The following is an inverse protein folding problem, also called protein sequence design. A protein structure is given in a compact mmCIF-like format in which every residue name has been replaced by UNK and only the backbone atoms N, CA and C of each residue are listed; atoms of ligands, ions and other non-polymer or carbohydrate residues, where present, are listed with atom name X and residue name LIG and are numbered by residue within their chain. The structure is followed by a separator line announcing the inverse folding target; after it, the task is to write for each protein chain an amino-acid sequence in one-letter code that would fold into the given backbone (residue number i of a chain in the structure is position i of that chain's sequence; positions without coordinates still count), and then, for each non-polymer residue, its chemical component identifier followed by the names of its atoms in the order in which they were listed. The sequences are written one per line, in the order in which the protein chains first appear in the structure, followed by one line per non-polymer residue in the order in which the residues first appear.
data_IF_290584889454
#
_entry.id   IF_290584889454
#
_cell.length_a   1.000
_cell.length_b   1.000
_cell.length_c   1.000
_cell.angle_alpha   90.00
_cell.angle_beta   90.00
_cell.angle_gamma   90.00
#
_symmetry.space_group_name_H-M   'P 1'
#
loop_
_entity.id
_entity.type
_entity.pdbx_description
1 polymer ?
#
# COMPACT_ATOMS: atom_id res chain seq x y z
N UNK A 1 -18.02 41.89 30.24
CA UNK A 1 -17.84 40.80 30.38
C UNK A 1 -17.52 40.22 32.08
N UNK A 2 -17.91 39.11 32.66
CA UNK A 2 -17.88 38.59 33.74
C UNK A 2 -16.17 37.77 33.90
N UNK A 3 -15.29 38.48 34.83
CA UNK A 3 -14.18 37.84 34.99
C UNK A 3 -14.18 36.41 35.34
N UNK A 4 -15.56 35.73 36.03
CA UNK A 4 -15.38 34.32 36.11
C UNK A 4 -15.14 33.71 35.14
N UNK A 5 -15.61 34.16 33.41
CA UNK A 5 -15.64 33.17 32.20
C UNK A 5 -14.18 33.48 31.74
N UNK A 6 -13.82 34.23 31.85
CA UNK A 6 -11.90 34.35 31.77
C UNK A 6 -10.90 33.11 32.41
N UNK A 7 -11.53 33.42 33.72
CA UNK A 7 -10.75 32.42 34.66
C UNK A 7 -10.93 30.76 34.47
N UNK A 8 -12.30 30.65 33.62
CA UNK A 8 -12.99 29.41 33.76
C UNK A 8 -12.08 28.24 32.02
N UNK A 9 -11.76 29.38 31.28
CA UNK A 9 -11.21 29.50 29.87
C UNK A 9 -9.80 28.89 30.41
N UNK A 10 -8.98 30.07 30.92
CA UNK A 10 -7.64 29.69 31.45
C UNK A 10 -7.51 28.29 31.95
N UNK A 11 -8.73 27.82 32.81
CA UNK A 11 -8.10 26.55 34.17
C UNK A 11 -8.31 25.59 32.90
N UNK A 12 -9.48 25.45 31.73
CA UNK A 12 -9.52 24.58 30.77
C UNK A 12 -8.13 24.22 29.90
N UNK A 13 -7.27 25.35 29.91
CA UNK A 13 -6.18 25.34 28.66
C UNK A 13 -5.14 24.93 29.56
N UNK A 14 -5.02 24.82 30.73
CA UNK A 14 -4.21 24.43 31.78
C UNK A 14 -4.33 22.74 31.61
N UNK A 15 -4.87 22.36 32.08
CA UNK A 15 -5.57 21.06 31.92
C UNK A 15 -5.19 20.20 31.06
N UNK A 16 -5.83 20.96 29.43
CA UNK A 16 -5.35 19.73 28.32
C UNK A 16 -4.18 20.02 27.83
N UNK A 17 -2.91 21.11 28.32
CA UNK A 17 -1.18 20.75 28.23
C UNK A 17 -1.05 19.77 28.90
N UNK A 18 -1.28 19.57 29.72
CA UNK A 18 -1.46 18.35 31.37
C UNK A 18 -1.58 17.09 31.02
N UNK A 19 -2.58 16.65 30.27
CA UNK A 19 -3.60 15.70 29.44
C UNK A 19 -2.69 15.23 28.19
N UNK A 20 -2.01 15.92 27.92
CA UNK A 20 -1.05 15.87 26.28
C UNK A 20 0.23 15.31 26.71
N UNK A 21 0.82 15.79 27.42
CA UNK A 21 2.01 15.23 28.32
C UNK A 21 1.89 13.69 28.30
N UNK A 22 1.30 13.51 29.09
CA UNK A 22 0.98 11.90 29.54
C UNK A 22 0.19 10.69 28.40
N UNK A 23 -0.56 11.15 27.48
CA UNK A 23 -0.65 10.46 26.03
C UNK A 23 0.98 10.36 25.57
N UNK A 24 1.44 11.05 25.12
CA UNK A 24 3.25 10.39 24.35
C UNK A 24 3.94 9.68 25.13
N UNK A 25 3.60 9.65 26.73
CA UNK A 25 4.54 8.12 27.05
C UNK A 25 3.57 6.53 26.67
N UNK A 26 2.04 6.10 26.21
CA UNK A 26 1.97 4.92 25.92
C UNK A 26 1.96 4.64 24.39
N UNK A 27 2.58 5.71 23.62
CA UNK A 27 2.42 4.99 21.85
C UNK A 27 3.61 4.43 21.83
N UNK A 28 5.02 4.21 23.03
CA UNK A 28 6.03 3.42 22.71
C UNK A 28 5.35 1.94 22.68
N UNK A 29 4.36 1.53 23.22
CA UNK A 29 4.25 0.16 23.31
C UNK A 29 3.17 -0.68 22.33
N UNK A 30 3.07 0.02 21.72
CA UNK A 30 2.01 -0.82 20.05
C UNK A 30 3.29 -0.97 18.85
N UNK A 31 4.00 -2.31 20.13
CA UNK A 31 4.36 -3.24 18.73
C UNK A 31 3.52 -4.17 18.19
N UNK A 32 2.75 -4.33 16.82
CA UNK A 32 1.94 -5.39 16.31
C UNK A 32 2.31 -6.71 16.50
N UNK A 33 1.64 -7.59 17.36
CA UNK A 33 2.03 -8.85 17.82
C UNK A 33 1.62 -9.39 16.68
N UNK A 34 2.90 -10.45 15.85
CA UNK A 34 2.71 -11.36 14.86
C UNK A 34 0.99 -11.83 14.33
N UNK A 35 0.49 -12.56 13.61
CA UNK A 35 -0.43 -12.40 13.28
C UNK A 35 -0.21 -14.43 13.20
N UNK A 36 -1.37 -15.03 14.23
CA UNK A 36 -0.71 -16.74 14.39
C UNK A 36 -1.41 -17.28 13.37
N UNK A 37 -1.45 -17.65 12.52
CA UNK A 37 -1.40 -18.61 11.32
C UNK A 37 -1.96 -20.17 11.40
N UNK A 38 -3.61 -19.87 11.92
CA UNK A 38 -3.68 -21.49 11.84
C UNK A 38 -3.96 -21.82 11.19
N UNK A 39 -3.61 -22.94 10.92
CA UNK A 39 -3.82 -24.05 9.97
C UNK A 39 -5.14 -24.33 9.63
N UNK A 40 -6.14 -23.82 8.51
CA UNK A 40 -7.33 -24.33 8.63
C UNK A 40 -7.61 -25.45 7.67
N UNK A 41 -7.65 -26.36 8.47
CA UNK A 41 -8.16 -28.02 7.68
C UNK A 41 -9.14 -27.73 6.92
N UNK A 42 -9.00 -27.52 5.61
CA UNK A 42 -10.26 -27.24 4.67
C UNK A 42 -10.22 -28.72 4.03
N UNK A 43 -10.87 -29.56 4.14
CA UNK A 43 -10.84 -30.74 3.19
C UNK A 43 -11.68 -30.36 1.84
N UNK A 44 -11.07 -30.69 0.81
CA UNK A 44 -11.05 -30.43 -0.32
C UNK A 44 -12.22 -31.53 -0.26
N UNK A 45 -13.49 -31.16 -0.53
CA UNK A 45 -14.58 -32.23 -1.31
C UNK A 45 -14.11 -31.87 -2.96
N UNK A 46 -13.83 -33.21 -3.40
CA UNK A 46 -14.09 -33.04 -4.93
C UNK A 46 -15.25 -32.86 -5.40
N UNK A 47 -14.58 -31.58 -6.75
CA UNK A 47 -15.82 -31.80 -7.50
C UNK A 47 -14.69 -32.30 -9.15
N UNK A 48 -14.91 -33.38 -9.63
CA UNK A 48 -14.03 -33.47 -10.69
C UNK A 48 -15.45 -33.07 -11.93
N UNK A 49 -14.62 -32.09 -12.33
CA UNK A 49 -15.76 -31.79 -13.77
C UNK A 49 -14.60 -32.10 -15.07
N UNK A 50 -15.22 -33.29 -15.52
CA UNK A 50 -14.81 -33.87 -16.64
C UNK A 50 -13.63 -32.87 -18.05
N UNK A 51 -13.01 -32.95 -18.18
CA UNK A 51 -12.50 -32.10 -19.62
C UNK A 51 -12.06 -33.33 -20.33
N UNK A 52 -12.04 -33.03 -21.37
CA UNK A 52 -11.85 -34.09 -22.75
C UNK A 52 -10.38 -34.19 -23.23
N UNK A 53 -10.08 -35.42 -23.89
CA UNK A 53 -8.53 -35.24 -24.07
C UNK A 53 -7.94 -34.17 -25.35
N UNK A 54 -6.88 -33.55 -24.67
CA UNK A 54 -6.02 -32.91 -25.61
C UNK A 54 -4.93 -33.75 -26.19
N UNK A 55 -5.05 -33.88 -27.51
CA UNK A 55 -3.96 -34.76 -28.35
C UNK A 55 -3.28 -33.82 -28.66
N UNK A 56 -2.39 -34.29 -27.73
CA UNK A 56 -0.32 -33.58 -27.89
C UNK A 56 0.52 -35.03 -27.96
N UNK A 57 0.98 -35.37 -29.54
CA UNK A 57 1.47 -36.36 -29.27
C UNK A 57 3.02 -36.10 -29.00
N UNK A 58 3.74 -37.28 -27.93
CA UNK A 58 5.18 -37.33 -27.51
C UNK A 58 5.37 -38.29 -28.28
N UNK A 59 6.66 -38.02 -29.18
CA UNK A 59 7.26 -39.37 -29.82
C UNK A 59 8.27 -40.02 -28.44
N UNK A 60 7.43 -41.69 -28.46
CA UNK A 60 8.15 -42.77 -27.63
C UNK A 60 9.23 -43.16 -28.55
N UNK A 61 10.80 -42.83 -28.10
CA UNK A 61 11.17 -43.70 -28.55
C UNK A 61 11.60 -44.91 -27.81
N UNK A 62 10.82 -45.83 -28.29
CA UNK A 62 11.22 -47.41 -27.90
C UNK A 62 12.88 -47.71 -28.41
N UNK A 63 13.77 -47.84 -27.47
CA UNK A 63 14.07 -48.97 -27.57
C UNK A 63 13.91 -50.08 -27.49
N UNK A 64 13.58 -50.71 -28.74
CA UNK A 64 13.93 -52.39 -28.82
C UNK A 64 14.74 -52.87 -28.02
N UNK A 65 14.67 -53.71 -27.28
CA UNK A 65 15.48 -54.36 -26.67
C UNK A 65 15.12 -55.35 -26.91
N UNK A 66 15.38 -56.23 -28.09
CA UNK A 66 14.97 -57.35 -28.33
C UNK A 66 15.23 -58.40 -27.31
N UNK A 67 14.58 -58.82 -26.38
CA UNK A 67 14.42 -59.72 -25.51
C UNK A 67 14.11 -61.49 -26.59
N UNK A 68 15.07 -61.69 -26.66
CA UNK A 68 15.27 -62.93 -27.81
C UNK A 68 14.48 -64.46 -26.43
N UNK A 69 13.13 -63.98 -27.13
CA UNK A 69 12.36 -65.33 -26.72
C UNK A 69 12.76 -66.25 -27.04
N UNK A 70 13.72 -66.99 -25.84
CA UNK A 70 13.85 -68.27 -25.85
C UNK A 70 12.62 -69.18 -25.95
N UNK A 71 12.49 -70.01 -27.43
CA UNK A 71 11.21 -70.91 -27.64
C UNK A 71 12.40 -72.04 -27.26
N UNK A 72 11.62 -71.89 -26.37
CA UNK A 72 11.94 -74.16 -25.40
C UNK A 72 11.49 -74.30 -26.34
N UNK A 73 12.80 -75.27 -27.15
CA UNK A 73 12.38 -76.12 -28.14
C UNK A 73 11.65 -77.47 -27.45
N UNK A 74 10.73 -77.83 -27.97
CA UNK A 74 9.91 -79.03 -26.80
C UNK A 74 10.79 -80.22 -26.68
N UNK A 75 10.98 -80.72 -25.76
CA UNK A 75 11.82 -81.76 -25.56
C UNK A 75 11.36 -83.23 -26.89
N UNK A 76 12.67 -82.81 -27.93
CA UNK A 76 11.63 -83.80 -29.08
C UNK A 76 12.46 -85.23 -28.06
N UNK A 77 11.27 -85.56 -27.63
CA UNK A 77 11.34 -87.24 -26.92
C UNK A 77 11.76 -88.10 -28.41
N UNK A 78 12.90 -88.87 -28.29
CA UNK A 78 12.54 -89.88 -29.63
C UNK A 78 11.60 -90.91 -28.60
N UNK A 79 10.60 -91.40 -29.47
CA UNK A 79 10.27 -92.61 -29.15
C UNK A 79 11.11 -93.38 -30.31
N UNK A 80 12.60 -93.93 -28.99
CA UNK A 80 13.38 -95.59 -29.43
C UNK A 80 11.76 -96.04 -29.67
N UNK A 81 10.89 -96.48 -30.36
CA UNK A 81 10.47 -97.74 -30.67
C UNK A 81 11.50 -99.04 -30.60
N UNK A 82 11.86 -99.37 -30.02
CA UNK A 82 12.11 -100.46 -29.63
C UNK A 82 11.41 -101.46 -30.05
N UNK A 83 11.57 -101.71 -31.26
CA UNK A 83 10.38 -102.93 -32.21
C UNK A 83 10.52 -104.10 -31.16
N UNK A 84 9.50 -104.53 -29.85
CA UNK A 84 9.67 -105.74 -29.33
C UNK A 84 9.77 -106.90 -30.48
N UNK A 85 9.44 -106.45 -31.59
CA UNK A 85 9.86 -107.85 -32.61
C UNK A 85 11.20 -108.41 -32.85
N UNK A 86 12.18 -107.92 -32.52
CA UNK A 86 13.39 -108.30 -32.97
C UNK A 86 14.06 -109.03 -32.16
N UNK A 87 13.16 -109.61 -30.91
CA UNK A 87 14.08 -110.42 -30.06
C UNK A 87 13.99 -112.04 -30.39
N UNK A 88 13.15 -112.03 -31.14
CA UNK A 88 12.31 -113.69 -31.21
C UNK A 88 12.67 -114.75 -32.48
N UNK A 89 14.15 -114.15 -32.88
CA UNK A 89 14.51 -114.97 -33.85
C UNK A 89 15.67 -115.69 -33.88
N UNK A 90 16.01 -116.45 -32.88
CA UNK A 90 17.08 -117.38 -32.95
C UNK A 90 17.22 -118.66 -32.28
N UNK A 91 16.26 -119.65 -33.40
CA UNK A 91 15.79 -120.76 -33.23
C UNK A 91 16.64 -121.45 -34.29
N UNK A 92 18.01 -121.88 -33.18
CA UNK A 92 18.82 -123.10 -34.39
C UNK A 92 18.57 -124.46 -34.05
N UNK A 93 18.51 -125.00 -34.91
CA UNK A 93 18.72 -125.99 -35.31
C UNK A 93 19.15 -127.28 -34.53
N UNK A 94 18.95 -128.01 -33.75
CA UNK A 94 19.38 -129.35 -32.89
C UNK A 94 18.44 -129.85 -31.84
N UNK A 95 17.85 -131.55 -32.17
CA UNK A 95 16.82 -131.98 -31.77
C UNK A 95 17.31 -133.55 -31.17
N UNK A 96 18.56 -133.42 -30.91
CA UNK A 96 19.44 -134.80 -30.22
C UNK A 96 19.96 -134.56 -29.55
N UNK A 97 19.43 -134.39 -27.68
CA UNK A 97 19.61 -134.82 -26.65
C UNK A 97 18.59 -134.28 -25.36
N UNK A 98 17.90 -135.37 -25.30
CA UNK A 98 17.14 -134.81 -24.02
C UNK A 98 17.18 -135.31 -22.51
N UNK A 99 18.29 -134.27 -21.92
CA UNK A 99 17.87 -134.42 -20.18
C UNK A 99 16.32 -133.54 -20.28
N UNK A 100 15.42 -134.30 -19.47
CA UNK A 100 14.27 -133.58 -18.87
C UNK A 100 14.24 -132.59 -18.45
N UNK A 101 14.31 -131.47 -19.26
CA UNK A 101 14.22 -130.08 -19.09
C UNK A 101 13.12 -129.20 -18.83
N UNK A 102 11.83 -129.83 -18.55
CA UNK A 102 10.84 -129.39 -18.19
C UNK A 102 10.48 -128.23 -17.04
N UNK A 103 11.53 -128.28 -16.01
CA UNK A 103 11.80 -127.36 -15.23
C UNK A 103 11.70 -126.04 -15.13
N UNK A 104 13.33 -125.80 -16.29
CA UNK A 104 13.98 -124.57 -16.83
C UNK A 104 13.12 -124.09 -17.37
N UNK A 105 12.03 -124.45 -18.47
CA UNK A 105 11.27 -123.55 -18.92
C UNK A 105 10.43 -123.04 -18.20
N UNK A 106 9.53 -123.78 -17.69
CA UNK A 106 8.66 -123.19 -16.69
C UNK A 106 9.03 -121.96 -15.75
N UNK A 107 10.42 -122.11 -15.48
CA UNK A 107 11.09 -121.52 -14.78
C UNK A 107 11.44 -119.65 -14.89
N UNK A 108 12.06 -119.89 -16.61
CA UNK A 108 12.36 -118.65 -17.81
C UNK A 108 11.07 -117.80 -18.35
N UNK A 109 9.79 -119.26 -17.76
CA UNK A 109 8.41 -117.71 -18.41
C UNK A 109 7.80 -117.35 -17.22
N UNK A 110 8.34 -118.08 -15.91
CA UNK A 110 7.67 -117.17 -14.25
C UNK A 110 9.04 -115.43 -14.33
N UNK A 111 10.35 -115.84 -14.48
CA UNK A 111 10.72 -114.66 -15.05
C UNK A 111 10.39 -113.93 -16.15
N UNK A 112 10.07 -114.30 -16.87
CA UNK A 112 9.69 -113.37 -18.13
C UNK A 112 8.48 -112.57 -17.42
N UNK A 113 7.60 -113.72 -16.87
CA UNK A 113 6.44 -112.85 -16.47
C UNK A 113 6.58 -111.79 -15.33
N UNK A 114 7.56 -111.73 -14.59
CA UNK A 114 7.66 -111.41 -13.29
C UNK A 114 8.88 -109.75 -13.97
N UNK A 115 9.44 -109.40 -15.08
CA UNK A 115 9.48 -108.68 -15.66
C UNK A 115 8.84 -107.79 -16.53
N UNK A 116 7.76 -108.69 -17.08
CA UNK A 116 6.94 -108.16 -18.02
C UNK A 116 5.81 -106.57 -16.21
N UNK A 117 5.66 -107.74 -15.43
CA UNK A 117 4.57 -107.51 -14.51
C UNK A 117 5.55 -105.86 -14.11
N UNK A 118 7.05 -106.20 -13.68
CA UNK A 118 7.77 -104.81 -13.45
C UNK A 118 7.77 -103.72 -14.67
N UNK A 119 7.77 -104.12 -16.22
CA UNK A 119 7.93 -103.14 -16.81
C UNK A 119 6.44 -102.46 -16.99
N UNK A 120 5.16 -102.69 -16.71
CA UNK A 120 3.85 -102.44 -16.94
C UNK A 120 3.99 -101.32 -15.68
N UNK A 121 4.60 -101.57 -14.74
CA UNK A 121 4.49 -100.91 -13.06
C UNK A 121 5.33 -99.47 -14.02
N UNK A 122 6.78 -99.48 -14.38
CA UNK A 122 7.54 -98.41 -14.77
C UNK A 122 6.25 -97.40 -16.09
N UNK A 123 5.24 -98.43 -17.12
CA UNK A 123 5.26 -97.52 -17.50
C UNK A 123 3.82 -96.91 -17.28
N UNK A 124 3.32 -97.67 -15.93
CA UNK A 124 2.16 -96.39 -15.28
C UNK A 124 2.53 -95.42 -14.69
N UNK A 125 4.09 -95.74 -13.78
CA UNK A 125 4.67 -94.62 -13.41
C UNK A 125 5.09 -93.48 -14.53
N UNK A 126 5.88 -93.95 -15.63
CA UNK A 126 5.82 -92.93 -16.44
C UNK A 126 4.63 -92.27 -16.94
N UNK A 127 3.28 -92.72 -17.29
CA UNK A 127 2.51 -92.18 -17.70
C UNK A 127 1.88 -91.16 -16.50
N UNK A 128 1.88 -91.18 -14.85
CA UNK A 128 1.30 -90.48 -14.30
C UNK A 128 2.52 -89.31 -14.21
N UNK A 129 3.99 -89.59 -14.38
CA UNK A 129 4.76 -88.41 -14.13
C UNK A 129 4.56 -87.73 -15.51
N UNK A 130 4.45 -87.90 -16.28
CA UNK A 130 3.96 -87.28 -17.86
C UNK A 130 2.77 -86.22 -17.58
N UNK A 131 1.03 -86.68 -16.84
CA UNK A 131 0.52 -86.14 -16.53
C UNK A 131 0.68 -85.21 -15.60
N UNK A 132 1.15 -85.28 -14.27
CA UNK A 132 2.16 -84.10 -13.44
C UNK A 132 2.54 -83.31 -14.20
N UNK A 133 3.67 -83.53 -14.90
CA UNK A 133 4.16 -82.61 -15.54
C UNK A 133 3.43 -81.87 -16.34
N UNK A 134 2.48 -82.34 -17.01
CA UNK A 134 1.52 -81.34 -18.21
C UNK A 134 0.86 -80.13 -17.31
N UNK A 135 0.23 -81.08 -15.63
CA UNK A 135 -0.22 -80.10 -14.77
C UNK A 135 0.69 -78.83 -14.25
N UNK A 136 1.69 -79.56 -13.92
CA UNK A 136 2.87 -78.41 -13.72
C UNK A 136 3.19 -77.43 -14.66
N UNK A 137 2.74 -77.88 -16.23
CA UNK A 137 3.19 -77.07 -17.45
C UNK A 137 2.32 -75.76 -17.24
N UNK A 138 0.72 -76.22 -17.10
CA UNK A 138 -0.53 -75.71 -17.02
C UNK A 138 -0.39 -74.39 -16.11
N UNK A 139 0.11 -74.75 -15.00
CA UNK A 139 0.38 -73.66 -13.31
C UNK A 139 1.24 -73.09 -13.84
N UNK A 140 2.61 -73.15 -14.35
CA UNK A 140 3.71 -72.44 -15.28
C UNK A 140 3.07 -71.45 -15.57
N UNK A 141 2.17 -71.81 -16.94
CA UNK A 141 1.47 -70.88 -17.68
C UNK A 141 0.63 -69.97 -17.00
N UNK A 142 0.04 -70.26 -16.70
CA UNK A 142 -1.10 -69.22 -16.09
C UNK A 142 -0.65 -68.86 -15.15
N UNK A 143 0.88 -68.91 -13.86
CA UNK A 143 1.37 -68.06 -13.27
C UNK A 143 2.26 -66.74 -14.23
N UNK A 144 2.75 -67.37 -14.96
CA UNK A 144 3.06 -66.52 -16.05
C UNK A 144 2.23 -65.54 -16.56
N UNK A 145 0.96 -66.10 -16.99
CA UNK A 145 0.09 -64.65 -17.50
C UNK A 145 -0.46 -63.82 -16.19
N UNK A 146 -0.71 -64.92 -15.31
CA UNK A 146 -1.02 -63.61 -13.93
C UNK A 146 0.02 -62.48 -13.62
N UNK A 147 1.48 -62.97 -13.69
CA UNK A 147 2.10 -61.88 -13.73
C UNK A 147 2.06 -61.12 -14.97
N UNK A 148 2.31 -61.27 -15.90
CA UNK A 148 2.24 -60.16 -16.96
C UNK A 148 0.95 -59.73 -16.76
N UNK A 149 -0.27 -59.78 -16.52
CA UNK A 149 -1.58 -58.95 -16.18
C UNK A 149 -1.20 -57.56 -15.44
N UNK A 150 -0.50 -58.51 -13.82
CA UNK A 150 -0.12 -57.51 -12.76
C UNK A 150 0.61 -56.40 -13.32
N UNK A 151 1.53 -56.92 -13.68
CA UNK A 151 2.92 -55.95 -14.53
C UNK A 151 2.29 -54.91 -14.95
N UNK A 152 1.72 -55.22 -15.84
CA UNK A 152 0.34 -54.42 -17.08
C UNK A 152 0.02 -53.62 -16.27
N UNK A 153 -1.06 -53.97 -15.25
CA UNK A 153 -1.84 -53.38 -13.99
C UNK A 153 -0.91 -52.28 -13.25
N UNK A 154 0.34 -52.36 -12.99
CA UNK A 154 1.13 -51.44 -11.79
C UNK A 154 1.70 -50.29 -12.91
N UNK A 155 2.29 -50.92 -14.25
CA UNK A 155 2.78 -49.72 -15.31
C UNK A 155 1.49 -49.08 -15.58
N UNK A 156 0.56 -49.67 -15.99
CA UNK A 156 -0.49 -48.67 -16.17
C UNK A 156 -1.12 -47.33 -14.86
N UNK A 157 -1.04 -47.92 -14.15
CA UNK A 157 -1.09 -47.00 -12.38
C UNK A 157 -0.15 -46.37 -12.06
N UNK A 158 1.10 -46.88 -12.54
CA UNK A 158 2.17 -45.81 -12.21
C UNK A 158 2.13 -44.75 -13.25
N UNK A 159 2.00 -44.74 -14.25
CA UNK A 159 1.89 -43.74 -15.59
C UNK A 159 0.69 -43.06 -15.07
N UNK A 160 -0.53 -43.42 -14.52
CA UNK A 160 -1.86 -42.56 -14.33
C UNK A 160 -1.36 -41.47 -13.08
N UNK A 161 -0.66 -42.01 -12.12
CA UNK A 161 -0.21 -41.62 -10.95
C UNK A 161 0.77 -40.61 -11.26
N UNK A 162 1.95 -40.68 -11.83
CA UNK A 162 2.54 -39.47 -12.86
C UNK A 162 2.09 -38.52 -13.37
N UNK A 163 1.07 -38.96 -14.17
CA UNK A 163 0.03 -37.75 -14.74
C UNK A 163 -0.34 -36.82 -13.80
N UNK A 164 -1.43 -37.17 -12.81
CA UNK A 164 -1.71 -36.57 -11.67
C UNK A 164 -0.79 -36.02 -10.90
N UNK A 165 0.29 -36.35 -10.34
CA UNK A 165 1.45 -35.59 -10.21
C UNK A 165 1.80 -34.27 -10.78
N UNK A 166 2.14 -34.47 -12.10
CA UNK A 166 2.35 -33.36 -13.28
C UNK A 166 1.55 -32.59 -13.57
N UNK A 167 -0.10 -33.04 -13.17
CA UNK A 167 -0.74 -32.22 -13.19
C UNK A 167 -1.05 -31.06 -11.87
N UNK A 168 -0.58 -31.24 -10.93
CA UNK A 168 -0.90 -31.09 -9.50
C UNK A 168 0.51 -30.02 -9.38
N UNK A 169 1.57 -30.48 -10.12
CA UNK A 169 2.84 -29.45 -9.94
C UNK A 169 2.51 -28.14 -10.54
N UNK A 170 1.84 -28.30 -11.83
CA UNK A 170 1.71 -27.56 -12.74
C UNK A 170 0.52 -26.00 -11.67
N UNK A 171 -0.26 -27.15 -11.25
CA UNK A 171 -1.29 -26.18 -10.30
C UNK A 171 -0.47 -25.63 -8.81
N UNK A 172 0.50 -26.07 -8.66
CA UNK A 172 1.13 -25.57 -7.47
C UNK A 172 1.84 -24.34 -7.81
N UNK A 173 2.57 -24.66 -9.20
CA UNK A 173 3.38 -23.23 -9.90
C UNK A 173 2.49 -22.42 -10.03
N UNK A 174 1.52 -22.30 -11.03
CA UNK A 174 0.25 -21.50 -10.63
C UNK A 174 0.01 -20.33 -9.58
N UNK A 175 -0.26 -21.29 -8.61
CA UNK A 175 -0.45 -20.69 -7.17
C UNK A 175 0.43 -19.45 -6.75
N UNK A 176 1.65 -20.07 -6.92
CA UNK A 176 3.25 -19.81 -5.99
C UNK A 176 3.12 -18.36 -7.30
N UNK A 177 2.85 -18.39 -8.40
CA UNK A 177 2.79 -16.89 -8.79
C UNK A 177 1.99 -16.31 -8.45
N UNK A 178 0.52 -16.56 -8.44
CA UNK A 178 -0.33 -15.47 -7.98
C UNK A 178 -0.19 -14.91 -6.46
N UNK A 179 0.45 -15.86 -5.39
CA UNK A 179 1.00 -15.78 -4.40
C UNK A 179 2.14 -14.43 -4.48
N UNK A 180 3.03 -14.64 -5.69
CA UNK A 180 4.00 -13.55 -5.78
C UNK A 180 3.20 -11.98 -6.00
N UNK A 181 2.31 -12.08 -6.74
CA UNK A 181 1.44 -11.11 -7.54
C UNK A 181 0.87 -10.12 -6.04
N UNK A 182 0.09 -11.31 -5.24
CA UNK A 182 -0.70 -10.58 -4.04
C UNK A 182 0.37 -9.92 -3.20
N UNK A 183 1.61 -10.55 -3.08
CA UNK A 183 2.50 -10.01 -2.04
C UNK A 183 2.96 -8.28 -2.75
N UNK A 184 2.97 -8.29 -3.58
CA UNK A 184 3.41 -7.32 -4.60
C UNK A 184 2.29 -6.30 -4.18
N UNK A 185 0.62 -6.37 -4.84
CA UNK A 185 -0.12 -5.82 -4.63
C UNK A 185 -0.40 -4.73 -2.88
N UNK A 186 -0.37 -5.98 -2.58
CA UNK A 186 -0.34 -5.57 -0.54
C UNK A 186 0.85 -4.68 -0.09
N UNK A 187 2.67 -4.82 -0.61
CA UNK A 187 3.28 -4.46 -0.50
C UNK A 187 3.31 -2.40 -1.29
N UNK A 188 1.99 -2.18 -2.25
CA UNK A 188 1.98 -1.58 -3.12
C UNK A 188 1.20 -0.64 -2.09
N UNK A 189 0.34 -1.20 -2.28
CA UNK A 189 -0.87 -0.52 -0.76
C UNK A 189 -0.69 0.03 0.52
N UNK A 190 0.06 -0.88 0.94
CA UNK A 190 1.28 -0.27 2.39
C UNK A 190 1.95 0.69 1.92
N UNK A 191 2.22 1.27 0.84
CA UNK A 191 3.03 2.27 0.73
C UNK A 191 2.24 3.45 0.32
N UNK A 192 1.10 2.92 -0.11
CA UNK A 192 -0.19 4.10 -0.47
C UNK A 192 -0.48 4.52 0.45
N UNK A 193 -1.05 3.66 1.59
CA UNK A 193 -1.80 4.45 2.97
C UNK A 193 -0.56 4.28 3.65
N UNK A 194 0.86 4.72 3.92
CA UNK A 194 1.87 5.11 4.42
C UNK A 194 2.12 6.92 4.07
N UNK A 195 1.87 7.21 2.65
CA UNK A 195 1.93 8.17 1.82
C UNK A 195 0.75 8.92 2.53
N UNK A 196 -0.54 8.57 2.14
CA UNK A 196 -1.70 9.29 2.80
C UNK A 196 -1.91 9.53 3.86
N UNK A 197 -1.05 8.80 4.93
CA UNK A 197 -0.85 8.99 6.73
C UNK A 197 0.13 10.42 6.54
N UNK A 198 0.89 10.21 5.75
CA UNK A 198 2.50 11.33 5.97
C UNK A 198 1.69 12.29 5.65
N UNK A 199 0.52 12.61 4.49
CA UNK A 199 -0.27 13.82 4.35
C UNK A 199 -1.03 14.32 5.10
N UNK A 200 -2.07 13.05 5.52
CA UNK A 200 -2.55 13.51 6.80
C UNK A 200 -2.10 14.16 7.99
N UNK A 201 -1.08 13.92 7.92
CA UNK A 201 -0.46 14.35 9.40
C UNK A 201 0.18 15.59 8.94
N UNK A 202 0.61 15.87 7.85
CA UNK A 202 1.04 17.46 7.80
C UNK A 202 -0.49 18.30 7.38
N UNK A 203 -1.29 18.14 7.09
CA UNK A 203 -2.81 19.09 6.62
C UNK A 203 -3.41 18.96 8.47
N UNK A 204 -3.12 18.72 9.21
CA UNK A 204 -3.22 18.78 10.81
C UNK A 204 -2.48 19.33 11.14
N UNK A 205 -1.31 19.23 10.78
CA UNK A 205 -0.35 20.31 10.99
C UNK A 205 -1.03 22.09 10.26
N UNK A 206 -1.16 21.63 9.21
CA UNK A 206 -1.35 23.22 8.78
C UNK A 206 -2.86 23.49 9.37
N UNK A 207 -3.86 22.89 9.41
CA UNK A 207 -5.15 23.23 10.17
C UNK A 207 -5.08 23.81 11.55
N UNK A 208 -3.73 23.09 12.07
CA UNK A 208 -3.30 23.97 14.01
C UNK A 208 -3.15 24.75 13.30
N UNK A 209 -1.78 24.86 12.75
CA UNK A 209 -0.97 26.14 12.78
C UNK A 209 -2.35 27.16 12.25
N UNK A 210 -3.00 27.03 11.63
CA UNK A 210 -3.93 28.27 10.98
C UNK A 210 -5.16 28.65 11.51
N UNK A 211 -5.81 27.50 12.49
CA UNK A 211 -6.69 27.51 13.56
C UNK A 211 -6.18 28.50 15.02
N UNK A 212 -4.91 28.18 15.32
CA UNK A 212 -3.66 29.00 15.77
C UNK A 212 -3.73 30.55 15.47
N UNK A 213 -3.87 31.01 14.66
CA UNK A 213 -3.80 32.04 13.60
C UNK A 213 -4.96 32.97 13.92
N UNK A 214 -5.97 32.18 13.51
CA UNK A 214 -7.49 32.37 13.66
C UNK A 214 -7.57 33.13 15.27
N UNK A 215 -7.75 32.17 16.14
CA UNK A 215 -7.44 32.47 17.51
C UNK A 215 -6.96 33.94 17.95
N UNK A 216 -5.66 34.05 17.42
CA UNK A 216 -4.85 35.04 17.90
C UNK A 216 -5.67 36.45 17.63
N UNK A 217 -6.15 36.41 16.39
CA UNK A 217 -7.32 37.34 15.32
C UNK A 217 -8.65 37.95 16.07
N UNK A 218 -9.08 36.53 16.31
CA UNK A 218 -10.21 36.45 17.23
C UNK A 218 -9.82 37.50 18.58
N UNK A 219 -8.55 36.88 19.17
CA UNK A 219 -8.80 37.63 21.08
C UNK A 219 -8.42 39.29 20.51
N UNK A 220 -7.66 39.69 19.42
CA UNK A 220 -6.86 40.56 19.30
C UNK A 220 -8.29 41.81 19.14
N UNK A 221 -9.42 41.05 18.10
CA UNK A 221 -10.68 41.53 17.95
C UNK A 221 -11.97 41.93 19.13
N UNK A 222 -11.61 40.88 19.58
CA UNK A 222 -12.20 40.99 21.15
C UNK A 222 -11.92 41.93 22.13
N UNK A 223 -10.72 42.00 21.93
CA UNK A 223 -9.68 43.40 22.57
C UNK A 223 -9.96 44.73 22.39
N UNK A 224 -10.05 44.79 20.90
CA UNK A 224 -10.70 45.95 20.05
C UNK A 224 -11.58 46.35 20.27
N UNK A 225 -12.68 45.60 20.25
CA UNK A 225 -14.64 45.78 20.11
C UNK A 225 -14.63 46.22 21.91
N UNK A 226 -13.87 45.53 23.19
CA UNK A 226 -13.80 45.81 24.20
C UNK A 226 -13.59 47.49 24.94
N UNK A 227 -12.94 47.82 23.74
CA UNK A 227 -11.99 49.31 23.74
C UNK A 227 -12.99 50.39 23.08
N UNK A 228 -14.33 50.04 22.10
CA UNK A 228 -14.84 51.11 21.76
C UNK A 228 -16.17 51.49 22.18
N UNK A 229 -16.59 52.26 21.38
CA UNK A 229 -18.01 52.86 22.38
C UNK A 229 -18.94 51.72 21.73
N UNK A 230 -19.99 51.63 22.54
CA UNK A 230 -21.14 50.52 22.08
C UNK A 230 -21.94 50.43 20.32
N UNK A 231 -21.96 51.86 19.85
CA UNK A 231 -22.42 51.66 18.53
C UNK A 231 -21.42 51.37 17.49
N UNK A 232 -20.05 51.55 17.69
CA UNK A 232 -19.16 51.11 16.82
C UNK A 232 -18.41 49.93 16.60
N UNK A 233 -18.72 49.27 17.41
CA UNK A 233 -19.12 47.51 17.24
C UNK A 233 -19.69 47.04 16.39
N UNK A 234 -20.76 47.25 16.08
CA UNK A 234 -21.99 46.71 15.05
C UNK A 234 -20.97 46.14 13.49
N UNK A 235 -20.10 47.34 13.10
CA UNK A 235 -19.33 46.45 12.18
C UNK A 235 -18.55 45.19 12.07
N UNK A 236 -18.10 45.45 12.91
CA UNK A 236 -17.07 44.42 13.13
C UNK A 236 -17.77 42.93 13.39
N UNK A 237 -19.05 42.90 13.81
CA UNK A 237 -19.57 41.83 14.43
C UNK A 237 -20.18 40.46 13.37
N UNK A 238 -20.42 41.01 12.14
CA UNK A 238 -20.10 39.79 10.79
C UNK A 238 -19.52 39.24 10.64
N UNK A 239 -18.13 39.54 10.66
CA UNK A 239 -17.03 39.23 10.60
C UNK A 239 -16.38 38.61 11.59
N UNK A 240 -16.37 38.71 12.93
CA UNK A 240 -16.69 37.62 14.45
C UNK A 240 -17.32 36.42 14.15
N UNK A 241 -18.35 36.99 13.97
CA UNK A 241 -19.31 35.62 14.22
C UNK A 241 -18.86 34.45 13.03
N UNK A 242 -18.20 35.16 11.87
CA UNK A 242 -18.05 33.99 10.43
C UNK A 242 -16.78 33.28 11.07
N UNK A 243 -15.57 34.07 12.02
CA UNK A 243 -14.35 33.77 12.12
C UNK A 243 -14.34 32.45 13.49
N UNK A 244 -15.25 32.95 14.14
CA UNK A 244 -16.20 32.39 15.30
C UNK A 244 -16.49 30.72 14.65
N UNK A 245 -17.22 30.63 14.00
CA UNK A 245 -17.50 29.11 12.90
C UNK A 245 -16.81 28.35 12.52
N UNK A 246 -16.07 29.12 11.80
CA UNK A 246 -14.86 28.45 11.34
C UNK A 246 -13.91 28.20 12.09
N UNK A 247 -13.52 28.58 13.11
CA UNK A 247 -12.65 28.21 14.69
C UNK A 247 -13.35 26.56 15.03
N UNK A 248 -14.35 26.56 14.72
CA UNK A 248 -15.27 26.01 16.03
C UNK A 248 -15.70 24.77 14.73
N UNK A 249 -15.31 24.73 13.40
CA UNK A 249 -15.45 23.48 12.71
C UNK A 249 -14.36 22.71 12.83
N UNK A 250 -12.66 23.77 12.56
CA UNK A 250 -11.48 23.11 12.13
C UNK A 250 -11.12 22.64 14.06
N UNK A 251 -11.79 23.25 14.98
CA UNK A 251 -11.70 22.48 16.18
C UNK A 251 -12.64 21.00 15.93
N UNK A 252 -13.69 20.92 15.42
CA UNK A 252 -14.58 19.76 15.84
C UNK A 252 -13.58 18.64 14.58
N UNK A 253 -12.98 19.36 13.67
CA UNK A 253 -12.33 18.53 12.63
C UNK A 253 -10.88 17.72 13.32
N UNK A 254 -10.43 18.62 14.15
CA UNK A 254 -8.71 18.35 15.32
C UNK A 254 -8.99 17.38 16.31
N UNK A 255 -10.67 17.42 16.41
CA UNK A 255 -10.45 16.86 17.98
C UNK A 255 -9.98 15.22 17.85
N UNK A 256 -9.30 14.89 18.53
CA UNK A 256 -8.72 13.59 18.37
C UNK A 256 -9.55 12.68 18.88
N UNK A 257 -11.19 12.57 18.32
CA UNK A 257 -12.02 11.23 18.57
C UNK A 257 -11.50 10.08 17.99
N UNK A 258 -11.11 9.40 19.13
CA UNK A 258 -10.62 8.09 18.41
C UNK A 258 -11.54 7.19 17.97
N UNK A 259 -12.75 7.35 17.82
CA UNK A 259 -14.16 7.02 17.51
C UNK A 259 -14.45 7.73 15.81
N UNK A 260 -13.85 9.00 15.32
CA UNK A 260 -13.89 9.47 14.28
C UNK A 260 -13.42 8.20 13.06
N UNK A 261 -13.96 7.35 12.94
CA UNK A 261 -13.34 6.78 11.83
C UNK A 261 -14.90 7.01 11.03
N UNK A 262 -14.72 7.99 10.75
CA UNK A 262 -15.82 8.99 9.95
C UNK A 262 -15.28 8.65 8.36
N UNK A 263 -15.45 7.42 8.26
CA UNK A 263 -15.21 6.85 7.08
C UNK A 263 -15.25 7.56 5.92
N UNK A 264 -14.51 8.42 5.52
CA UNK A 264 -14.08 9.14 3.77
C UNK A 264 -15.19 8.27 2.88
N UNK A 265 -16.20 8.33 3.30
CA UNK A 265 -17.07 7.47 1.62
C UNK A 265 -16.63 7.83 0.51
N UNK A 266 -15.17 7.51 -0.60
CA UNK A 266 -15.06 8.07 -1.36
C UNK A 266 -15.77 7.53 -2.46
N UNK A 267 -16.93 7.29 -2.52
CA UNK A 267 -17.61 7.85 -3.49
C UNK A 267 -18.37 8.11 -4.07
N UNK A 268 -18.50 9.53 -3.27
CA UNK A 268 -19.13 10.81 -4.14
C UNK A 268 -17.83 11.56 -3.49
N UNK A 269 -17.16 12.69 -4.44
CA UNK A 269 -16.41 13.66 -4.55
C UNK A 269 -16.70 14.75 -3.19
N UNK A 270 -15.32 14.43 -2.56
CA UNK A 270 -15.44 14.61 -1.17
C UNK A 270 -15.36 15.91 -0.48
N UNK A 271 -16.75 16.15 0.29
CA UNK A 271 -17.39 17.66 1.00
C UNK A 271 -16.20 18.21 1.58
N UNK A 272 -14.86 17.65 1.45
CA UNK A 272 -13.60 18.30 2.10
C UNK A 272 -12.76 19.06 0.70
N UNK A 273 -13.22 18.77 -0.44
CA UNK A 273 -12.41 19.50 -1.69
C UNK A 273 -13.37 20.50 -1.51
N UNK A 274 -14.82 20.71 -1.72
CA UNK A 274 -15.51 21.90 -1.96
C UNK A 274 -15.55 22.52 -0.46
N UNK A 275 -15.09 22.14 0.59
CA UNK A 275 -14.78 23.05 1.31
C UNK A 275 -13.19 23.94 1.73
N UNK A 276 -12.38 23.00 1.00
CA UNK A 276 -11.26 23.63 0.69
C UNK A 276 -11.15 24.73 -0.52
N UNK A 277 -12.07 24.24 -1.70
CA UNK A 277 -12.23 25.64 -2.45
C UNK A 277 -13.16 26.87 -1.46
N UNK A 278 -13.96 26.70 -1.11
CA UNK A 278 -14.68 27.56 -0.52
C UNK A 278 -13.63 28.21 0.30
N UNK A 279 -12.69 27.55 0.97
CA UNK A 279 -11.83 28.64 1.95
C UNK A 279 -10.76 28.89 0.94
N UNK A 280 -10.48 28.33 0.05
CA UNK A 280 -9.58 29.20 -0.32
C UNK A 280 -10.36 30.48 -1.21
N UNK A 281 -11.69 30.12 -1.61
CA UNK A 281 -11.96 31.31 -2.10
C UNK A 281 -12.50 32.62 -1.41
N UNK A 282 -13.03 32.06 0.32
CA UNK A 282 -13.09 33.33 1.13
C UNK A 282 -11.78 34.17 1.37
N UNK A 283 -10.38 33.04 1.44
CA UNK A 283 -9.35 33.53 1.69
C UNK A 283 -8.79 34.79 0.56
N UNK A 284 -8.95 34.32 -0.70
CA UNK A 284 -9.06 35.26 -1.89
C UNK A 284 -9.48 36.64 -2.10
N UNK A 285 -11.08 36.54 -1.49
CA UNK A 285 -12.03 37.58 -1.41
C UNK A 285 -11.50 38.54 -0.38
N UNK A 286 -11.09 38.04 0.79
CA UNK A 286 -10.65 38.70 2.24
C UNK A 286 -8.90 39.43 1.56
N UNK A 287 -8.19 38.72 0.55
CA UNK A 287 -7.18 39.20 0.31
C UNK A 287 -7.31 40.20 -0.67
N UNK A 288 -8.13 40.32 -1.07
CA UNK A 288 -8.55 41.19 -1.99
C UNK A 288 -9.03 42.30 -1.66
N UNK A 289 -9.52 42.06 -0.72
CA UNK A 289 -10.54 43.32 -0.09
C UNK A 289 -9.31 43.83 0.56
N UNK A 290 -8.50 43.38 1.83
CA UNK A 290 -6.96 44.10 1.94
C UNK A 290 -6.21 44.79 1.30
N UNK A 291 -6.39 44.48 0.17
CA UNK A 291 -5.51 44.88 -1.15
C UNK A 291 -5.95 46.08 -1.27
N UNK A 292 -7.43 46.09 -1.50
CA UNK A 292 -7.95 47.85 -1.88
C UNK A 292 -7.98 48.76 -0.99
N UNK A 293 -7.80 48.24 0.69
CA UNK A 293 -7.31 49.09 1.83
C UNK A 293 -6.06 49.41 1.84
N UNK A 294 -5.22 49.14 1.40
CA UNK A 294 -3.78 48.80 1.30
C UNK A 294 -3.61 50.16 -0.03
N UNK A 295 -3.76 49.88 -0.92
CA UNK A 295 -4.37 51.10 -1.84
C UNK A 295 -4.93 52.40 -1.29
N UNK A 296 -5.84 52.49 -0.77
CA UNK A 296 -6.61 53.43 -0.48
C UNK A 296 -5.63 54.14 1.08
N UNK A 297 -5.11 53.71 1.70
CA UNK A 297 -3.76 54.22 2.68
C UNK A 297 -3.09 54.57 1.84
N UNK A 298 -2.04 53.99 0.98
CA UNK A 298 -1.35 54.93 0.19
C UNK A 298 -1.40 55.64 -0.67
N UNK A 299 -2.84 55.81 -1.17
CA UNK A 299 -2.86 57.10 -1.43
C UNK A 299 -3.82 58.06 -0.33
N UNK A 300 -4.12 57.96 0.93
CA UNK A 300 -4.10 58.81 1.92
C UNK A 300 -2.63 59.67 2.01
N UNK A 301 -1.39 58.64 2.46
CA UNK A 301 -0.49 58.67 2.86
C UNK A 301 0.18 59.89 1.87
N UNK A 302 0.41 60.03 0.45
CA UNK A 302 0.50 60.00 -0.60
C UNK A 302 0.43 61.63 -0.21
N UNK A 303 -1.03 61.76 -0.20
CA UNK A 303 -1.63 63.19 -0.02
C UNK A 303 -1.40 64.02 1.74
N UNK A 304 -0.89 63.23 2.28
CA UNK A 304 -0.82 63.61 3.48
C UNK A 304 1.26 64.12 3.60
N UNK A 305 1.63 63.76 2.94
CA UNK A 305 3.19 63.67 2.18
C UNK A 305 3.65 65.06 1.41
N UNK A 306 2.41 65.45 0.50
CA UNK A 306 2.51 66.31 -0.56
C UNK A 306 1.92 67.49 0.43
N UNK A 307 0.70 67.67 1.10
CA UNK A 307 0.14 68.63 2.19
C UNK A 307 1.47 68.67 3.52
N UNK A 308 2.44 67.98 3.47
CA UNK A 308 3.68 68.77 4.49
C UNK A 308 4.54 68.70 3.88
N UNK A 309 4.76 68.63 2.79
CA UNK A 309 5.66 69.57 1.56
C UNK A 309 5.50 70.88 1.56
N UNK A 310 4.30 71.22 1.30
CA UNK A 310 3.77 72.74 0.87
C UNK A 310 3.43 73.22 2.31
N UNK A 311 3.36 72.58 3.58
CA UNK A 311 3.28 73.16 4.64
C UNK A 311 5.15 73.74 5.02
N UNK A 312 5.72 72.60 4.63
CA UNK A 312 7.68 72.87 4.65
C UNK A 312 7.78 74.25 3.88
N UNK A 313 7.30 74.44 2.58
CA UNK A 313 7.53 75.47 1.80
C UNK A 313 7.19 77.06 2.32
N UNK A 314 5.69 76.72 2.39
CA UNK A 314 5.15 77.53 3.16
C UNK A 314 6.15 78.31 4.62
N UNK A 315 6.20 77.47 5.25
CA UNK A 315 6.77 77.58 6.62
C UNK A 315 8.55 78.51 6.09
N UNK A 316 9.04 77.94 4.65
CA UNK A 316 10.47 78.42 4.58
C UNK A 316 10.38 79.93 4.00
N UNK A 317 9.03 80.13 3.36
CA UNK A 317 8.67 81.52 2.55
C UNK A 317 8.35 82.34 3.61
N UNK A 318 7.92 82.18 4.81
CA UNK A 318 7.44 82.85 5.77
C UNK A 318 8.62 83.54 6.89
N UNK A 319 9.60 82.21 7.04
CA UNK A 319 10.90 82.84 7.75
C UNK A 319 11.51 83.57 6.61
N UNK A 320 11.70 83.60 5.10
CA UNK A 320 12.59 84.34 4.50
C UNK A 320 11.71 85.67 4.17
N UNK A 321 9.93 86.34 3.80
CA UNK A 321 9.87 87.24 4.45
C UNK A 321 10.34 88.06 5.98
N UNK A 322 10.11 87.39 6.91
CA UNK A 322 10.32 87.59 8.27
C UNK A 322 11.80 88.27 8.13
N UNK A 323 12.99 87.54 7.36
CA UNK A 323 14.43 88.11 7.58
C UNK A 323 14.53 89.58 6.38
N UNK A 324 13.47 89.36 5.42
CA UNK A 324 13.83 90.57 4.42
C UNK A 324 13.29 91.67 5.36
N UNK A 325 12.03 91.41 5.75
CA UNK A 325 11.54 92.47 6.97
C UNK A 325 12.58 93.40 8.04
N UNK A 326 13.07 92.21 8.77
CA UNK A 326 13.96 92.51 9.63
C UNK A 326 14.95 93.06 8.67
N UNK A 327 15.77 93.04 7.57
CA UNK A 327 16.75 94.00 7.18
C UNK A 327 16.09 95.24 7.00
N UNK A 328 14.88 95.23 6.28
CA UNK A 328 14.37 96.91 6.18
C UNK A 328 14.25 97.53 7.39
N UNK A 329 14.15 97.04 8.44
CA UNK A 329 13.68 97.49 9.37
C UNK A 329 14.85 98.39 9.85
N UNK A 330 15.93 97.56 10.17
CA UNK A 330 17.41 97.60 10.22
C UNK A 330 17.98 98.80 9.39
N UNK A 331 17.18 98.77 7.67
CA UNK A 331 17.64 99.84 6.97
C UNK A 331 17.28 101.15 7.46
N UNK A 332 15.93 101.09 7.66
CA UNK A 332 14.95 101.97 7.95
C UNK A 332 15.66 102.67 9.50
N UNK A 333 15.96 101.99 10.31
CA UNK A 333 16.60 102.81 11.57
C UNK A 333 17.69 103.50 11.37
N UNK A 334 18.47 102.98 10.48
CA UNK A 334 19.79 103.40 10.14
C UNK A 334 19.44 105.20 9.50
N UNK A 335 18.61 104.99 8.61
CA UNK A 335 17.85 106.37 8.16
C UNK A 335 17.91 107.30 8.90
N UNK A 336 16.72 106.58 9.83
CA UNK A 336 15.95 107.52 10.86
C UNK A 336 17.06 108.00 11.49
N UNK A 337 18.25 107.16 12.28
CA UNK A 337 19.14 107.62 13.05
C UNK A 337 19.85 109.16 12.35
N UNK A 338 20.03 108.71 11.30
CA UNK A 338 20.84 109.88 10.42
C UNK A 338 20.37 110.89 10.09
N UNK A 339 18.81 110.75 9.83
CA UNK A 339 17.90 112.27 9.80
C UNK A 339 17.97 112.78 11.32
N UNK A 340 17.73 112.03 12.12
CA UNK A 340 18.13 112.63 13.48
C UNK A 340 18.90 113.37 13.91
N UNK A 341 20.04 112.85 13.50
CA UNK A 341 21.32 113.81 13.38
C UNK A 341 21.70 114.73 13.12
N UNK A 342 20.94 114.95 11.84
CA UNK A 342 21.33 115.96 11.05
C UNK A 342 19.37 117.21 11.17
N UNK A 343 18.68 117.14 12.76
CA UNK A 343 17.89 118.09 13.03
C UNK A 343 18.45 119.72 13.15
N UNK A 344 18.58 120.58 12.01
CA UNK A 344 18.05 121.84 11.97
C UNK A 344 16.62 121.67 11.87
N UNK A 345 15.94 121.67 12.51
CA UNK A 345 14.74 122.51 12.91
C UNK A 345 13.42 121.92 11.52
N UNK A 346 13.60 120.64 11.14
CA UNK A 346 12.47 120.57 10.64
C UNK A 346 12.11 119.08 10.11
N UNK A 347 11.82 118.09 11.28
CA UNK A 347 11.93 116.69 10.92
C UNK A 347 10.58 116.29 11.83
N UNK A 348 10.53 116.46 13.06
CA UNK A 348 9.40 116.31 13.39
C UNK A 348 8.19 115.23 13.35
N UNK A 349 7.77 115.95 12.88
CA UNK A 349 5.92 115.30 11.78
C UNK A 349 6.64 113.92 11.19
N UNK A 350 7.62 114.02 10.78
CA UNK A 350 8.04 112.26 10.19
C UNK A 350 8.65 111.19 10.63
N UNK A 351 8.94 111.85 12.07
CA UNK A 351 9.11 110.47 13.09
C UNK A 351 7.86 110.18 13.99
N UNK A 352 6.74 110.81 13.95
CA UNK A 352 5.37 110.28 14.43
C UNK A 352 4.66 109.42 13.18
N UNK A 353 4.56 109.28 12.15
CA UNK A 353 3.98 108.57 11.27
C UNK A 353 4.97 107.53 10.78
N UNK A 354 5.96 107.16 11.07
CA UNK A 354 6.73 106.32 10.56
C UNK A 354 6.58 105.62 12.19
N UNK A 355 6.60 105.82 13.47
CA UNK A 355 6.12 104.82 14.52
C UNK A 355 4.65 104.72 14.16
N UNK A 356 3.75 105.43 14.30
CA UNK A 356 2.33 105.20 13.62
C UNK A 356 2.40 103.63 12.52
N UNK A 357 3.18 103.58 11.78
CA UNK A 357 3.31 102.33 10.88
C UNK A 357 4.22 101.29 11.14
N UNK A 358 4.98 101.39 12.36
CA UNK A 358 5.78 100.07 12.96
C UNK A 358 4.89 99.84 13.88
N UNK A 359 4.16 100.07 14.64
CA UNK A 359 3.02 99.74 15.15
C UNK A 359 2.08 98.98 14.47
N UNK A 360 1.36 99.78 13.20
CA UNK A 360 0.52 98.62 12.67
C UNK A 360 0.90 97.36 11.82
N UNK A 361 2.33 97.30 11.02
CA UNK A 361 3.17 96.49 11.37
C UNK A 361 3.08 95.43 11.89
N UNK A 362 3.38 95.52 13.20
CA UNK A 362 3.31 94.40 14.29
C UNK A 362 2.73 93.80 14.76
N UNK A 363 1.17 94.72 14.75
CA UNK A 363 -0.29 94.18 14.82
C UNK A 363 -0.29 93.12 14.04
N UNK A 364 -0.54 93.00 12.45
CA UNK A 364 -0.32 92.06 11.62
C UNK A 364 0.31 90.94 11.94
N UNK A 365 1.61 90.90 12.00
CA UNK A 365 1.77 89.24 12.75
C UNK A 365 1.85 88.26 14.04
N UNK A 366 1.76 89.17 14.87
CA UNK A 366 0.88 88.41 16.17
C UNK A 366 -0.58 87.99 16.27
N UNK A 367 -1.10 88.17 15.46
CA UNK A 367 -2.77 87.30 15.33
C UNK A 367 -2.71 86.17 14.86
N UNK A 368 -2.84 84.87 15.85
CA UNK A 368 -3.03 83.32 15.46
C UNK A 368 -4.12 83.17 14.23
N UNK A 369 -3.52 82.60 13.26
CA UNK A 369 -3.84 82.53 11.98
C UNK A 369 -5.09 81.05 12.53
N UNK A 370 -6.06 81.29 13.27
CA UNK A 370 -7.06 79.86 13.52
C UNK A 370 -7.30 79.29 12.34
#
# INVERSE_FOLDING_TARGET
MDAKVILGLKVKNAKMIRDLGKQNQDLNRLIPEEPKWVESAVHPQHTMNEFGPSRDSVPSLHDDQDMKRSVLEEPKWVESAVNPQHMMNNFGPSWDSMPSHHDDLLKQSQEQNGRLVMFKGFQEQNAQLRYTIKQQEKIILNLAQYQEEATAQLEQHTARVVYTLKEQNKKIAGLECEKVELVRDLKEQTRIAYALEKRDRKMRKIFGDTASIMFLELEYREELISKMAPNDGEFFQPTHETLVDLVENIEQWTADDEHSDMMFNLEHTPPSEQLYEELLSRFDEQSYQLKIQEIKLDRQKSIIDEQTSIISELNAQKRKMASDLEEQNGKLALILEHLQGNDEKGTSHLLDRILVYKAEQHALFEKPWV
#
